data_IF_247788356300
#
_entry.id   IF_247788356300
#
_cell.length_a   1.000
_cell.length_b   1.000
_cell.length_c   1.000
_cell.angle_alpha   90.00
_cell.angle_beta   90.00
_cell.angle_gamma   90.00
#
_symmetry.space_group_name_H-M   'P 1'
#
loop_
_entity.id
_entity.type
_entity.pdbx_description
1 polymer ?
#
# COMPACT_ATOMS: atom_id res chain seq x y z
N UNK A 1 -2.01 -3.08 -32.62
CA UNK A 1 -1.54 -3.35 -34.19
C UNK A 1 -0.48 -3.49 -34.23
N UNK A 2 0.38 -4.58 -34.96
CA UNK A 2 1.75 -4.91 -35.11
C UNK A 2 2.39 -3.64 -35.97
N UNK A 3 3.50 -3.53 -35.25
CA UNK A 3 4.52 -2.05 -35.99
C UNK A 3 4.31 -2.40 -37.63
N UNK A 4 4.80 -3.88 -38.24
CA UNK A 4 4.62 -3.96 -39.34
C UNK A 4 3.36 -3.76 -40.21
N UNK A 5 1.94 -3.98 -39.33
CA UNK A 5 0.59 -3.78 -40.01
C UNK A 5 0.73 -2.20 -40.35
N UNK A 6 1.72 -1.32 -39.62
CA UNK A 6 0.93 -0.12 -39.35
C UNK A 6 2.24 0.73 -40.71
N UNK A 7 3.18 -0.26 -40.99
CA UNK A 7 4.17 0.04 -41.69
C UNK A 7 3.96 0.04 -43.37
N UNK A 8 2.82 -0.87 -43.53
CA UNK A 8 2.31 -1.46 -44.73
C UNK A 8 1.22 -0.38 -45.08
N UNK A 9 0.03 -0.16 -44.25
CA UNK A 9 -0.75 0.45 -44.22
C UNK A 9 -0.14 2.33 -44.37
N UNK A 10 0.67 2.74 -44.16
CA UNK A 10 1.14 3.62 -44.32
C UNK A 10 1.63 3.97 -45.60
N UNK A 11 2.73 2.83 -45.87
CA UNK A 11 3.42 2.69 -46.82
C UNK A 11 2.55 2.71 -48.45
N UNK A 12 1.25 2.04 -48.35
CA UNK A 12 0.28 1.79 -49.43
C UNK A 12 -0.61 3.38 -49.60
N UNK A 13 -1.04 4.40 -48.16
CA UNK A 13 -1.47 5.30 -48.74
C UNK A 13 -0.35 6.65 -48.97
N UNK A 14 1.07 6.47 -48.28
CA UNK A 14 2.17 7.61 -49.11
C UNK A 14 2.13 7.06 -50.63
N UNK A 15 2.40 5.81 -51.15
CA UNK A 15 2.51 5.41 -52.35
C UNK A 15 1.25 6.13 -53.33
N UNK A 16 0.25 5.69 -52.99
CA UNK A 16 -1.05 6.45 -53.30
C UNK A 16 -1.24 7.45 -53.96
N UNK A 17 -0.60 8.79 -52.96
CA UNK A 17 -0.60 9.93 -52.49
C UNK A 17 0.05 10.62 -53.58
N UNK A 18 1.64 10.25 -53.61
CA UNK A 18 2.48 10.41 -54.16
C UNK A 18 2.76 10.22 -55.99
N UNK A 19 1.78 8.92 -55.98
CA UNK A 19 1.53 8.80 -57.64
C UNK A 19 0.27 9.73 -58.09
N UNK A 20 -0.85 10.21 -57.06
CA UNK A 20 -1.50 11.10 -57.49
C UNK A 20 -1.24 12.67 -58.30
N UNK A 21 -0.44 13.02 -56.74
CA UNK A 21 0.54 14.37 -57.17
C UNK A 21 1.48 14.48 -58.17
N UNK A 22 2.02 13.76 -58.30
CA UNK A 22 3.29 13.44 -59.40
C UNK A 22 2.95 12.62 -60.73
N UNK A 23 2.74 13.43 -61.67
CA UNK A 23 1.87 12.57 -63.22
C UNK A 23 3.10 12.24 -63.94
N UNK A 24 4.21 12.59 -64.36
CA UNK A 24 5.68 11.93 -64.48
C UNK A 24 6.45 11.97 -63.65
N UNK A 25 6.70 10.39 -63.42
CA UNK A 25 7.51 10.10 -62.32
C UNK A 25 9.16 9.73 -62.69
N UNK A 26 9.17 9.86 -63.80
CA UNK A 26 10.30 9.92 -64.57
C UNK A 26 11.31 11.48 -64.66
N UNK A 27 10.53 12.56 -64.91
CA UNK A 27 11.26 13.65 -64.82
C UNK A 27 11.33 14.25 -63.52
N UNK A 28 10.49 13.66 -62.22
CA UNK A 28 9.95 14.59 -61.17
C UNK A 28 10.33 13.12 -59.99
N UNK A 29 11.39 12.16 -60.07
CA UNK A 29 11.95 11.46 -59.34
C UNK A 29 12.11 11.86 -57.88
N UNK A 30 13.08 12.87 -57.47
CA UNK A 30 13.21 13.43 -56.26
C UNK A 30 11.83 14.01 -55.59
N UNK A 31 10.58 14.62 -56.75
CA UNK A 31 9.72 15.60 -56.26
C UNK A 31 8.81 14.45 -55.72
N UNK A 32 8.82 13.05 -55.81
CA UNK A 32 8.14 11.77 -55.79
C UNK A 32 8.51 11.30 -54.36
N UNK A 33 10.15 11.02 -54.43
CA UNK A 33 10.32 10.90 -53.22
C UNK A 33 10.15 11.79 -51.82
N UNK A 34 10.61 12.77 -52.24
CA UNK A 34 9.97 13.38 -51.28
C UNK A 34 8.77 14.19 -50.14
N UNK A 35 7.57 13.56 -51.60
CA UNK A 35 6.00 13.35 -50.77
C UNK A 35 5.97 12.37 -50.03
N UNK A 36 6.93 11.06 -50.81
CA UNK A 36 6.42 9.50 -50.73
C UNK A 36 7.31 9.59 -49.01
N UNK A 37 8.34 9.88 -48.63
CA UNK A 37 8.79 10.44 -46.98
C UNK A 37 8.12 11.11 -46.26
N UNK A 38 7.91 11.80 -46.93
CA UNK A 38 6.87 13.49 -45.84
C UNK A 38 5.43 12.48 -45.30
N UNK A 39 5.19 12.15 -46.17
CA UNK A 39 3.47 11.47 -45.98
C UNK A 39 3.63 10.34 -44.84
N UNK A 40 4.87 9.30 -45.54
CA UNK A 40 4.99 8.24 -44.61
C UNK A 40 4.96 8.84 -43.20
N UNK A 41 5.97 9.27 -42.87
CA UNK A 41 6.43 10.14 -42.13
C UNK A 41 4.84 10.38 -41.33
N UNK A 42 4.16 11.20 -41.78
CA UNK A 42 3.24 11.91 -41.25
C UNK A 42 1.95 11.07 -40.78
N UNK A 43 1.70 9.77 -41.59
CA UNK A 43 0.94 9.28 -41.41
C UNK A 43 1.28 8.05 -40.04
N UNK A 44 2.63 7.54 -40.09
CA UNK A 44 3.48 6.82 -39.30
C UNK A 44 3.13 7.37 -37.72
N UNK A 45 3.46 9.36 -38.09
CA UNK A 45 3.49 10.00 -36.39
C UNK A 45 2.19 10.28 -36.28
N UNK A 46 0.52 10.31 -36.99
CA UNK A 46 -0.31 10.35 -36.77
C UNK A 46 -1.20 8.75 -35.99
N UNK A 47 -0.84 7.99 -37.30
CA UNK A 47 -1.36 6.62 -36.48
C UNK A 47 -0.62 6.19 -35.12
N UNK A 48 0.53 6.60 -34.66
CA UNK A 48 1.19 5.99 -33.26
C UNK A 48 0.27 7.26 -32.65
N UNK A 49 -0.43 8.40 -32.63
CA UNK A 49 -0.85 9.68 -31.52
C UNK A 49 -2.28 9.16 -31.69
N UNK A 50 -2.52 8.93 -32.73
CA UNK A 50 -4.07 7.93 -32.65
C UNK A 50 -4.52 6.64 -32.11
N UNK A 51 -3.24 5.72 -32.05
CA UNK A 51 -3.72 4.50 -31.46
C UNK A 51 -3.36 4.47 -29.95
N UNK A 52 -4.12 4.13 -29.18
CA UNK A 52 -4.42 4.02 -27.67
C UNK A 52 -2.91 3.29 -27.16
N UNK A 53 -2.54 4.14 -26.39
CA UNK A 53 -1.05 3.35 -25.48
C UNK A 53 -1.56 2.12 -25.29
N UNK A 54 -1.82 1.22 -25.53
CA UNK A 54 -2.29 -0.10 -25.06
C UNK A 54 -0.76 -0.77 -24.18
N UNK A 55 -0.36 -0.63 -23.08
CA UNK A 55 0.46 -0.82 -22.27
C UNK A 55 0.43 -2.27 -22.24
N UNK A 56 1.34 -3.09 -22.65
CA UNK A 56 1.07 -4.79 -22.51
C UNK A 56 1.18 -5.52 -21.12
N UNK A 57 0.65 -6.05 -20.46
CA UNK A 57 0.51 -7.03 -19.26
C UNK A 57 1.77 -7.35 -19.18
N UNK A 58 3.12 -7.85 -19.75
CA UNK A 58 4.16 -7.65 -19.29
C UNK A 58 5.12 -6.38 -18.41
N UNK A 59 4.72 -5.02 -19.12
CA UNK A 59 5.40 -3.86 -19.57
C UNK A 59 4.64 -3.21 -17.90
N UNK A 60 3.19 -3.46 -17.80
CA UNK A 60 2.22 -3.32 -16.45
C UNK A 60 2.57 -3.95 -15.27
N UNK A 61 3.22 -5.15 -15.29
CA UNK A 61 3.60 -5.77 -14.40
C UNK A 61 5.08 -5.50 -13.95
N UNK A 62 5.65 -5.14 -14.50
CA UNK A 62 6.84 -4.80 -14.24
C UNK A 62 7.08 -2.96 -13.93
N UNK A 63 6.26 -2.04 -14.57
CA UNK A 63 6.17 -0.99 -13.55
C UNK A 63 5.20 -1.42 -12.48
N UNK A 64 4.29 -1.70 -12.10
CA UNK A 64 4.01 -2.26 -10.59
C UNK A 64 5.22 -3.27 -9.24
N UNK A 65 6.07 -3.90 -10.12
CA UNK A 65 7.14 -4.46 -9.24
C UNK A 65 7.96 -3.03 -9.42
N UNK A 66 8.46 -2.29 -10.14
CA UNK A 66 9.13 -1.10 -9.95
C UNK A 66 8.63 -0.07 -8.66
N UNK A 67 7.26 0.02 -8.83
CA UNK A 67 6.84 0.73 -8.06
C UNK A 67 6.54 0.32 -6.40
N UNK A 68 6.35 -1.08 -6.34
CA UNK A 68 6.66 -1.83 -5.17
C UNK A 68 7.64 -2.30 -4.42
N UNK A 69 9.12 -2.44 -5.13
CA UNK A 69 10.13 -2.22 -4.46
C UNK A 69 11.21 -1.45 -3.65
N UNK A 70 10.30 -0.11 -4.07
CA UNK A 70 10.45 0.92 -3.07
C UNK A 70 9.73 0.76 -1.97
N UNK A 71 9.14 0.04 -1.40
CA UNK A 71 7.90 -0.16 -0.32
C UNK A 71 8.03 -1.44 0.60
N UNK A 72 9.06 -1.19 1.48
CA UNK A 72 9.79 -2.24 2.26
C UNK A 72 8.54 -3.16 2.94
N UNK A 73 7.11 -3.17 2.99
CA UNK A 73 6.22 -3.69 3.20
C UNK A 73 5.87 -5.27 1.85
N UNK A 74 5.99 -4.65 0.59
CA UNK A 74 5.57 -5.16 -0.55
C UNK A 74 6.85 -5.95 -0.56
N UNK A 75 8.11 -5.40 -0.21
CA UNK A 75 8.67 -6.30 -0.29
C UNK A 75 9.13 -7.40 0.56
N UNK A 76 8.69 -7.56 1.52
CA UNK A 76 8.34 -8.20 1.99
C UNK A 76 7.50 -9.44 1.73
N UNK A 77 6.16 -9.17 1.62
CA UNK A 77 4.52 -9.53 1.08
C UNK A 77 5.60 -10.54 0.01
N UNK A 78 6.08 -10.05 -1.26
CA UNK A 78 6.70 -10.64 -1.94
C UNK A 78 7.80 -11.53 -1.85
N UNK A 79 8.44 -11.66 -0.75
CA UNK A 79 9.59 -13.05 -0.74
C UNK A 79 8.28 -14.13 0.79
N UNK A 80 7.80 -13.68 1.72
CA UNK A 80 6.95 -14.72 2.36
C UNK A 80 5.87 -14.69 2.23
N UNK A 81 5.15 -13.88 1.25
CA UNK A 81 3.52 -14.34 1.40
C UNK A 81 3.38 -14.49 -0.68
N UNK A 82 4.15 -14.84 -1.11
CA UNK A 82 4.03 -14.87 -3.05
C UNK A 82 2.84 -15.11 -3.13
N UNK A 83 1.87 -15.39 -2.85
CA UNK A 83 0.31 -15.52 -3.23
C UNK A 83 -0.31 -14.48 -3.10
N UNK A 84 -0.23 -13.79 -2.11
CA UNK A 84 -0.83 -13.10 -1.81
C UNK A 84 0.00 -11.40 -2.65
N UNK A 85 1.23 -11.61 -2.19
CA UNK A 85 1.87 -10.64 -3.85
C UNK A 85 1.11 -11.02 -5.01
N UNK A 86 0.78 -11.54 -5.35
CA UNK A 86 0.47 -12.08 -7.04
C UNK A 86 -1.40 -11.89 -7.05
N UNK A 87 -1.82 -11.46 -5.89
CA UNK A 87 -3.52 -11.01 -6.29
C UNK A 87 -3.11 -9.73 -6.15
N UNK A 88 -2.69 -8.77 -5.16
CA UNK A 88 -2.35 -7.78 -5.15
C UNK A 88 -1.97 -6.80 -6.19
N UNK A 89 -0.94 -7.46 -6.91
CA UNK A 89 -0.80 -7.56 -8.35
C UNK A 89 -1.96 -7.79 -9.38
N UNK A 90 -2.24 -8.62 -9.68
CA UNK A 90 -3.61 -8.71 -10.45
C UNK A 90 -4.71 -7.90 -10.05
N UNK A 91 -5.28 -7.18 -8.51
CA UNK A 91 -5.84 -6.61 -8.21
C UNK A 91 -5.72 -4.73 -8.91
N UNK A 92 -4.59 -4.38 -8.64
CA UNK A 92 -3.87 -3.30 -9.48
C UNK A 92 -4.06 -3.61 -10.75
N UNK A 93 -3.57 -4.46 -11.36
CA UNK A 93 -3.68 -4.55 -12.94
C UNK A 93 -5.24 -4.34 -13.22
N UNK A 94 -6.46 -5.52 -12.79
CA UNK A 94 -7.36 -5.22 -13.14
C UNK A 94 -7.74 -3.67 -13.11
N UNK A 95 -8.05 -3.01 -11.64
CA UNK A 95 -8.48 -1.43 -11.34
C UNK A 95 -7.65 -0.52 -12.51
N UNK A 96 -6.55 -1.10 -12.81
CA UNK A 96 -5.70 -0.07 -13.99
C UNK A 96 -6.75 0.08 -15.17
N UNK A 97 -6.52 -1.44 -15.63
CA UNK A 97 -7.56 -1.88 -16.84
C UNK A 97 -8.77 -1.52 -17.01
N UNK A 98 -9.52 -1.35 -15.41
CA UNK A 98 -10.85 -0.73 -15.22
C UNK A 98 -10.89 0.83 -15.43
N UNK A 99 -9.96 1.48 -15.45
CA UNK A 99 -9.97 2.76 -14.85
C UNK A 99 -9.92 3.59 -13.86
N UNK A 100 -9.88 2.71 -12.83
CA UNK A 100 -10.02 3.01 -11.44
C UNK A 100 -8.65 3.55 -11.42
N UNK A 101 -8.74 4.93 -10.33
CA UNK A 101 -7.14 5.46 -10.02
C UNK A 101 -6.84 4.79 -8.76
N UNK A 102 -5.09 4.58 -8.86
CA UNK A 102 -4.29 3.98 -8.10
C UNK A 102 -4.63 4.64 -6.42
N UNK A 103 -4.97 5.59 -6.38
CA UNK A 103 -5.13 6.12 -4.77
C UNK A 103 -6.75 5.21 -4.34
N UNK A 104 -7.82 4.63 -5.13
CA UNK A 104 -8.83 3.96 -5.26
C UNK A 104 -8.45 2.78 -4.22
N UNK A 105 -7.32 2.03 -5.20
CA UNK A 105 -6.84 0.61 -4.71
C UNK A 105 -6.23 0.64 -3.60
N UNK A 106 -6.01 1.76 -2.91
CA UNK A 106 -4.90 1.47 -1.72
C UNK A 106 -5.84 0.61 -0.57
N UNK A 107 -7.64 1.36 -0.14
CA UNK A 107 -8.18 0.97 0.90
C UNK A 107 -8.52 -1.00 0.88
N UNK A 108 -8.32 -1.17 0.00
CA UNK A 108 -8.63 -2.88 -0.50
C UNK A 108 -7.69 -3.79 -0.45
N UNK A 109 -6.75 -3.05 -0.40
CA UNK A 109 -5.42 -4.13 -0.18
C UNK A 109 -4.85 -3.71 0.73
N UNK A 110 -4.55 -2.77 1.55
CA UNK A 110 -4.78 -2.34 3.33
C UNK A 110 -5.57 -3.58 3.94
N UNK A 111 -6.89 -3.72 3.58
CA UNK A 111 -8.01 -4.82 4.08
C UNK A 111 -7.67 -6.22 3.80
N UNK A 112 -6.42 -6.40 2.88
CA UNK A 112 -6.51 -7.68 2.81
C UNK A 112 -4.81 -7.93 3.49
N UNK A 113 -4.11 -6.62 3.75
CA UNK A 113 -2.72 -7.09 4.57
C UNK A 113 -2.92 -7.86 5.64
N UNK A 114 -4.30 -6.69 6.51
CA UNK A 114 -4.55 -6.86 8.10
C UNK A 114 -4.33 -8.04 8.70
N UNK A 115 -4.85 -9.00 8.29
CA UNK A 115 -5.06 -10.48 8.36
C UNK A 115 -3.74 -11.20 8.23
N UNK A 116 -3.15 -10.71 7.18
CA UNK A 116 -1.33 -11.34 6.91
C UNK A 116 -0.73 -10.49 7.92
N UNK A 117 -0.57 -9.47 8.57
CA UNK A 117 -0.21 -9.10 9.89
C UNK A 117 -0.21 -9.46 10.59
N UNK A 118 -1.58 -9.49 11.35
CA UNK A 118 -1.91 -10.30 12.42
C UNK A 118 -1.65 -11.32 12.41
N UNK A 119 -1.64 -12.42 11.78
CA UNK A 119 -0.77 -14.01 12.13
C UNK A 119 0.63 -13.63 12.07
N UNK A 120 1.51 -12.73 11.47
CA UNK A 120 3.14 -12.76 11.72
C UNK A 120 3.12 -11.93 13.68
N UNK A 121 2.43 -11.10 13.82
CA UNK A 121 2.82 -10.04 15.11
C UNK A 121 2.97 -11.37 16.41
N UNK A 122 2.14 -12.37 16.64
CA UNK A 122 2.64 -13.46 17.36
C UNK A 122 3.71 -13.93 17.84
N UNK A 123 4.56 -14.25 16.23
CA UNK A 123 5.89 -14.63 16.53
C UNK A 123 6.55 -14.20 15.74
N UNK A 124 7.24 -12.77 15.71
CA UNK A 124 7.83 -12.04 15.42
C UNK A 124 8.77 -11.48 16.75
N UNK A 125 9.86 -11.11 16.79
CA UNK A 125 11.04 -11.26 17.35
C UNK A 125 10.30 -9.59 18.16
N UNK A 126 10.73 -9.37 19.71
CA UNK A 126 10.54 -8.30 20.66
C UNK A 126 10.74 -7.18 20.15
N UNK A 127 12.07 -6.76 19.68
CA UNK A 127 12.88 -5.85 18.85
C UNK A 127 11.97 -5.31 17.90
N UNK A 128 11.49 -6.31 16.85
CA UNK A 128 10.37 -5.86 15.49
C UNK A 128 8.97 -5.40 16.04
N UNK A 129 8.39 -5.81 16.98
CA UNK A 129 7.17 -5.85 17.44
C UNK A 129 6.97 -4.55 18.37
N UNK A 130 8.05 -3.92 19.31
CA UNK A 130 8.41 -2.92 19.89
C UNK A 130 8.74 -1.56 18.90
N UNK A 131 9.59 -2.23 17.94
CA UNK A 131 9.21 -0.71 16.84
C UNK A 131 8.12 -0.42 15.91
N UNK A 132 7.51 -1.34 15.90
CA UNK A 132 6.22 -1.09 15.58
C UNK A 132 5.56 -0.54 15.88
N UNK A 133 5.64 -0.66 17.60
CA UNK A 133 4.38 -0.18 18.66
C UNK A 133 4.74 1.26 18.66
N UNK A 134 6.54 1.77 18.62
CA UNK A 134 6.91 2.53 18.90
C UNK A 134 5.98 3.74 17.59
N UNK A 135 5.95 3.39 16.32
CA UNK A 135 5.63 3.82 15.18
C UNK A 135 3.94 4.08 14.86
N UNK A 136 3.15 3.17 15.88
CA UNK A 136 2.10 3.45 15.89
C UNK A 136 1.86 4.45 16.86
N UNK A 137 2.38 4.39 18.02
CA UNK A 137 2.31 5.64 18.70
C UNK A 137 2.47 6.91 18.06
N UNK A 138 3.55 6.96 17.46
CA UNK A 138 4.08 8.14 16.74
C UNK A 138 3.00 8.72 15.91
N UNK A 139 2.49 7.75 15.30
CA UNK A 139 0.99 7.65 14.28
C UNK A 139 -0.03 8.07 14.80
N UNK A 140 -0.59 7.48 16.09
CA UNK A 140 -1.57 7.84 16.65
C UNK A 140 -1.50 9.53 17.29
N UNK A 141 -0.22 9.59 17.59
CA UNK A 141 -0.23 11.31 18.61
C UNK A 141 -0.04 12.02 17.41
N UNK A 142 0.29 12.06 16.16
CA UNK A 142 0.18 12.96 15.51
C UNK A 142 -1.20 13.28 14.52
N UNK A 143 -2.41 11.99 14.54
CA UNK A 143 -3.67 11.92 14.50
C UNK A 143 -4.40 12.31 15.81
N UNK A 144 -4.10 12.85 16.33
CA UNK A 144 -4.88 13.04 18.15
C UNK A 144 -5.28 14.31 17.61
N UNK A 145 -6.64 14.67 17.58
CA UNK A 145 -7.33 15.54 17.79
C UNK A 145 -8.64 15.36 18.61
N UNK A 146 -9.01 16.83 19.22
CA UNK A 146 -10.28 16.93 20.05
C UNK A 146 -11.36 15.96 19.62
N UNK A 147 -11.93 15.58 18.01
CA UNK A 147 -12.84 14.87 17.77
C UNK A 147 -12.44 13.34 17.80
N UNK A 148 -10.89 12.96 18.19
CA UNK A 148 -10.68 11.57 18.08
C UNK A 148 -10.99 11.24 16.64
N UNK A 149 -11.31 11.52 15.84
CA UNK A 149 -11.78 10.19 14.64
C UNK A 149 -10.80 10.18 13.69
N UNK A 150 -9.88 10.94 13.38
CA UNK A 150 -8.23 10.24 12.83
C UNK A 150 -7.65 9.46 13.18
N UNK A 151 -7.74 9.27 14.76
CA UNK A 151 -6.62 8.65 15.38
C UNK A 151 -7.80 7.12 15.76
N UNK A 152 -8.94 7.66 15.66
CA UNK A 152 -10.19 6.14 15.83
C UNK A 152 -10.03 5.29 13.80
N UNK A 153 -10.08 5.88 12.77
CA UNK A 153 -10.22 5.75 11.33
C UNK A 153 -8.70 5.07 11.10
N UNK A 154 -7.73 5.81 11.75
CA UNK A 154 -6.36 4.93 12.06
C UNK A 154 -6.49 3.45 12.54
N UNK A 155 -7.14 3.20 13.58
CA UNK A 155 -6.56 1.92 14.39
C UNK A 155 -7.99 0.75 13.58
N UNK A 156 -8.84 1.47 13.19
CA UNK A 156 -10.28 1.07 12.95
C UNK A 156 -10.62 1.28 11.75
N UNK A 157 -9.61 1.25 10.52
CA UNK A 157 -10.31 1.29 8.75
C UNK A 157 -11.78 0.40 8.85
N UNK A 158 -12.36 1.66 8.11
CA UNK A 158 -13.52 1.14 7.66
C UNK A 158 -13.85 1.20 6.29
N UNK A 159 -14.01 0.25 5.68
CA UNK A 159 -14.32 0.59 4.13
C UNK A 159 -14.72 1.70 3.35
N UNK A 160 -15.09 2.43 2.56
CA UNK A 160 -15.47 3.51 2.36
C UNK A 160 -15.53 5.09 3.00
N UNK A 161 -14.48 5.18 4.05
CA UNK A 161 -14.23 5.90 4.55
C UNK A 161 -13.43 6.78 3.65
N UNK A 162 -13.72 8.09 3.67
CA UNK A 162 -13.18 9.34 2.74
C UNK A 162 -11.58 9.46 3.16
N UNK A 163 -11.61 9.67 4.30
CA UNK A 163 -10.56 9.82 5.51
C UNK A 163 -9.53 8.48 5.18
N UNK A 164 -8.54 9.22 4.67
CA UNK A 164 -6.87 8.34 4.49
C UNK A 164 -6.00 8.87 5.91
N UNK A 165 -6.39 8.51 7.14
CA UNK A 165 -5.59 9.30 7.90
C UNK A 165 -4.08 9.04 7.78
N UNK A 166 -3.37 7.83 7.26
CA UNK A 166 -2.09 8.05 7.02
C UNK A 166 -1.73 9.01 6.43
N UNK A 167 -2.30 9.72 5.44
CA UNK A 167 -1.86 10.52 4.52
C UNK A 167 -1.65 11.87 5.53
N UNK A 168 -2.11 11.88 6.62
CA UNK A 168 -1.54 13.06 7.50
C UNK A 168 -0.30 13.23 8.21
N UNK A 169 0.25 11.79 8.25
CA UNK A 169 1.28 11.60 9.06
C UNK A 169 2.48 12.10 8.10
N UNK A 170 3.22 12.42 9.12
CA UNK A 170 4.67 13.23 8.46
C UNK A 170 5.37 11.53 7.68
N UNK A 171 6.51 12.80 6.83
CA UNK A 171 7.02 11.26 5.66
C UNK A 171 8.02 10.25 6.90
N UNK A 172 8.49 10.41 7.55
CA UNK A 172 9.20 10.10 8.06
C UNK A 172 8.60 9.04 9.18
N UNK A 173 7.41 9.49 9.70
CA UNK A 173 6.57 8.72 10.30
C UNK A 173 5.68 7.41 9.99
N UNK A 174 5.22 7.58 7.84
CA UNK A 174 4.97 7.00 7.61
C UNK A 174 6.13 5.88 7.22
N UNK A 175 7.35 6.03 6.97
CA UNK A 175 8.20 5.11 6.63
C UNK A 175 8.52 4.24 7.61
N UNK A 176 8.62 4.97 8.55
CA UNK A 176 9.38 4.03 10.13
C UNK A 176 7.93 2.98 9.94
N UNK A 177 5.98 3.43 10.07
CA UNK A 177 5.64 2.29 9.82
C UNK A 177 5.57 1.48 9.14
N UNK A 178 5.94 1.32 8.01
CA UNK A 178 6.42 0.62 6.97
C UNK A 178 7.04 -0.17 7.15
N UNK A 179 8.39 0.27 7.19
CA UNK A 179 9.65 -0.44 7.57
C UNK A 179 9.39 -1.25 8.89
N UNK A 180 8.79 -0.95 10.14
CA UNK A 180 8.28 -1.57 11.36
C UNK A 180 7.52 -3.18 10.64
N UNK A 181 6.67 -2.49 10.44
CA UNK A 181 5.69 -4.06 9.22
C UNK A 181 6.16 -5.11 8.82
N UNK A 182 7.33 -4.47 7.81
CA UNK A 182 8.40 -5.35 6.62
C UNK A 182 9.03 -5.98 8.10
N UNK A 183 9.57 -5.96 9.00
CA UNK A 183 10.18 -6.08 10.51
C UNK A 183 9.82 -7.22 11.22
N UNK A 184 8.08 -6.97 11.16
CA UNK A 184 7.74 -8.00 12.12
C UNK A 184 7.21 -9.35 11.10
N UNK A 185 7.15 -8.79 9.96
CA UNK A 185 6.66 -10.05 8.88
C UNK A 185 8.01 -10.69 8.81
N UNK A 186 9.58 -10.37 8.83
CA UNK A 186 10.50 -10.54 8.56
C UNK A 186 11.21 -11.60 9.53
N UNK A 187 10.74 -11.19 10.50
CA UNK A 187 11.26 -11.57 12.14
C UNK A 187 10.64 -13.01 12.03
N UNK A 188 9.47 -12.90 12.13
CA UNK A 188 8.20 -14.05 12.53
C UNK A 188 8.25 -15.17 11.33
N UNK A 189 9.21 -14.93 9.97
CA UNK A 189 9.30 -15.59 8.77
C UNK A 189 10.72 -16.42 8.68
N UNK A 190 11.34 -15.68 8.94
CA UNK A 190 12.83 -16.68 9.31
C UNK A 190 13.23 -17.03 10.42
N UNK A 191 12.84 -16.36 12.03
CA UNK A 191 13.12 -17.29 12.94
C UNK A 191 11.77 -16.61 14.19
N UNK A 192 10.76 -17.72 13.57
CA UNK A 192 9.56 -17.59 14.64
C UNK A 192 9.77 -17.62 15.78
N UNK A 193 9.29 -17.04 16.52
CA UNK A 193 8.72 -17.11 18.53
C UNK A 193 7.95 -17.85 18.75
N UNK A 194 7.58 -18.61 19.34
CA UNK A 194 6.62 -19.06 20.01
C UNK A 194 5.70 -17.80 21.12
N UNK A 195 4.67 -17.90 20.85
CA UNK A 195 3.58 -16.90 20.92
C UNK A 195 3.81 -16.99 22.23
N UNK A 196 3.35 -15.73 23.43
CA UNK A 196 3.64 -15.87 24.53
C UNK A 196 2.07 -16.20 25.36
N UNK A 197 2.18 -16.75 26.72
CA UNK A 197 0.83 -17.12 26.94
C UNK A 197 0.51 -16.02 28.00
N UNK A 198 -0.78 -15.85 28.61
CA UNK A 198 -1.51 -15.42 29.08
C UNK A 198 -0.49 -14.77 30.55
N UNK A 199 -0.01 -16.22 31.42
CA UNK A 199 0.58 -16.09 32.51
C UNK A 199 1.76 -15.51 32.23
N UNK A 200 2.73 -14.66 31.23
CA UNK A 200 4.01 -14.87 30.80
C UNK A 200 3.65 -13.72 30.88
N UNK A 201 2.66 -12.82 30.80
CA UNK A 201 2.52 -10.84 30.59
C UNK A 201 1.70 -10.18 31.51
N UNK A 202 0.30 -11.27 32.06
CA UNK A 202 -0.26 -10.59 33.36
C UNK A 202 0.00 -10.24 34.58
N UNK A 203 1.78 -10.36 35.01
CA UNK A 203 2.84 -9.35 35.74
C UNK A 203 2.81 -8.35 35.93
N UNK A 204 2.68 -7.91 34.18
CA UNK A 204 2.68 -6.28 33.19
C UNK A 204 1.67 -5.98 33.13
N UNK A 205 0.92 -6.65 32.62
CA UNK A 205 -0.62 -6.10 32.05
C UNK A 205 -1.41 -5.39 32.97
N UNK A 206 -1.98 -6.59 34.02
CA UNK A 206 -2.45 -6.21 35.46
C UNK A 206 -2.32 -4.91 36.37
N UNK A 207 -1.15 -3.86 36.44
CA UNK A 207 -0.69 -2.72 36.63
C UNK A 207 -0.97 -1.71 35.82
N UNK A 208 -0.81 -2.20 34.33
CA UNK A 208 -0.99 -1.32 33.73
C UNK A 208 -2.22 -0.79 33.41
N UNK A 209 -3.22 -2.46 33.16
CA UNK A 209 -4.93 -1.73 33.21
C UNK A 209 -5.43 -1.17 34.61
N UNK A 210 -4.71 -1.43 35.92
CA UNK A 210 -4.96 -0.62 37.00
C UNK A 210 -5.11 0.84 36.82
N UNK A 211 -4.22 1.16 36.53
CA UNK A 211 -3.55 2.59 35.91
C UNK A 211 -4.18 2.99 35.11
N UNK A 212 -4.86 2.35 34.61
CA UNK A 212 -5.42 3.32 33.03
C UNK A 212 -6.83 3.39 33.45
N UNK A 213 -7.61 2.32 34.73
CA UNK A 213 -8.91 2.67 35.36
C UNK A 213 -8.82 3.36 35.98
N UNK A 214 -7.76 3.41 37.05
CA UNK A 214 -7.47 4.94 38.13
C UNK A 214 -7.58 6.61 36.99
N UNK A 215 -7.08 6.05 35.98
CA UNK A 215 -7.01 7.57 35.09
C UNK A 215 -8.13 7.65 34.32
N UNK A 216 -8.74 7.21 33.88
CA UNK A 216 -9.75 7.20 32.64
C UNK A 216 -11.20 7.28 33.14
N UNK A 217 -10.91 6.41 34.66
CA UNK A 217 -12.46 5.80 34.85
C UNK A 217 -13.13 4.67 34.70
N UNK A 218 -14.63 4.52 34.77
CA UNK A 218 -15.72 3.73 34.51
C UNK A 218 -15.31 3.39 32.68
N UNK A 219 -15.16 4.25 31.84
CA UNK A 219 -15.22 4.58 30.24
C UNK A 219 -14.10 3.89 30.00
N UNK A 220 -12.82 3.16 30.90
CA UNK A 220 -12.15 2.61 30.02
C UNK A 220 -12.56 1.15 29.61
N UNK A 221 -13.53 0.87 30.00
CA UNK A 221 -14.11 -0.24 29.79
C UNK A 221 -14.79 -0.44 27.98
N UNK A 222 -14.84 0.64 27.43
CA UNK A 222 -15.48 1.10 25.81
C UNK A 222 -13.90 0.11 25.51
N UNK A 223 -12.94 0.10 25.76
CA UNK A 223 -11.96 -0.66 25.04
C UNK A 223 -12.28 -2.04 24.74
N UNK A 224 -12.84 -3.19 25.69
CA UNK A 224 -13.63 -4.41 25.48
C UNK A 224 -14.19 -4.54 23.79
N UNK A 225 -14.74 -3.78 23.92
CA UNK A 225 -15.35 -3.05 22.48
C UNK A 225 -15.22 -2.02 21.33
N UNK A 226 -13.88 -1.75 21.69
CA UNK A 226 -13.78 -0.67 20.31
C UNK A 226 -14.42 -0.15 19.16
N UNK A 227 -15.38 -0.77 18.93
CA UNK A 227 -16.02 -1.33 17.54
C UNK A 227 -17.15 -0.90 18.06
N UNK A 228 -17.78 -0.40 18.69
CA UNK A 228 -19.39 -0.40 19.15
C UNK A 228 -19.92 0.65 18.72
N UNK A 229 -21.01 0.95 18.57
CA UNK A 229 -21.95 2.59 17.29
C UNK A 229 -21.51 3.77 18.49
N UNK A 230 -21.74 3.56 19.84
CA UNK A 230 -21.60 4.28 20.69
C UNK A 230 -20.33 4.66 21.44
N UNK A 231 -19.13 4.14 20.79
CA UNK A 231 -17.54 4.73 21.68
C UNK A 231 -17.43 6.76 21.33
N UNK A 232 -16.94 6.44 22.64
CA UNK A 232 -16.06 7.73 21.90
C UNK A 232 -14.75 7.85 21.79
N UNK A 233 -14.76 8.29 20.74
CA UNK A 233 -13.59 8.14 19.85
C UNK A 233 -12.43 8.44 20.47
N UNK A 234 -12.48 9.74 20.80
CA UNK A 234 -11.34 10.65 21.52
C UNK A 234 -10.93 10.07 22.49
N UNK A 235 -11.84 9.04 23.52
CA UNK A 235 -11.68 8.27 24.94
C UNK A 235 -10.76 6.84 24.12
N UNK A 236 -11.31 6.27 23.21
CA UNK A 236 -10.28 5.23 22.65
C UNK A 236 -8.96 5.72 22.26
N UNK A 237 -8.91 6.89 21.73
CA UNK A 237 -7.54 7.66 21.19
C UNK A 237 -6.81 7.42 22.28
N UNK A 238 -7.07 8.17 22.98
CA UNK A 238 -6.14 8.30 24.39
C UNK A 238 -5.55 7.41 25.12
N UNK A 239 -6.63 6.37 25.45
CA UNK A 239 -6.56 5.20 26.33
C UNK A 239 -5.64 4.45 25.48
N UNK A 240 -6.01 4.30 24.10
CA UNK A 240 -4.86 3.19 23.36
C UNK A 240 -3.21 3.77 23.27
N UNK A 241 -3.36 5.41 23.09
CA UNK A 241 -1.53 6.13 23.34
C UNK A 241 -1.61 5.37 24.74
N UNK A 242 -1.92 5.87 25.67
CA UNK A 242 -1.66 5.76 27.28
C UNK A 242 -0.96 3.91 27.51
N UNK A 243 -2.01 3.26 26.68
CA UNK A 243 -1.88 1.89 26.94
C UNK A 243 -0.21 1.39 25.99
N UNK A 244 -0.33 1.97 25.15
CA UNK A 244 1.08 1.13 24.26
C UNK A 244 2.04 1.86 24.92
N UNK A 245 2.07 3.47 24.96
CA UNK A 245 3.11 4.20 26.04
C UNK A 245 3.50 3.37 27.23
N UNK A 246 2.77 3.10 28.15
CA UNK A 246 3.34 2.26 29.25
C UNK A 246 3.66 0.96 28.70
N UNK A 247 2.82 0.44 27.70
CA UNK A 247 3.59 -0.93 27.46
C UNK A 247 5.04 -1.01 27.25
N UNK A 248 5.15 0.55 26.43
CA UNK A 248 6.88 0.93 25.49
C UNK A 248 7.87 1.46 26.71
N UNK A 249 7.40 1.49 28.11
CA UNK A 249 8.28 1.53 29.43
C UNK A 249 9.32 0.74 29.94
N UNK A 250 8.48 -0.28 29.52
CA UNK A 250 8.53 -1.81 30.19
C UNK A 250 10.44 -2.46 29.60
N UNK A 251 10.95 -3.15 30.10
CA UNK A 251 12.21 -3.82 29.77
C UNK A 251 11.63 -4.29 28.06
N UNK A 252 12.42 -4.19 26.83
CA UNK A 252 12.33 -4.62 25.40
C UNK A 252 11.74 -6.08 25.49
N UNK A 253 11.99 -7.08 26.52
CA UNK A 253 11.53 -7.94 26.27
C UNK A 253 9.84 -8.55 26.56
N UNK A 254 9.89 -7.72 28.04
CA UNK A 254 8.34 -7.27 28.34
C UNK A 254 7.55 -6.86 27.64
N UNK A 255 8.02 -5.74 26.84
CA UNK A 255 7.22 -5.07 25.80
C UNK A 255 6.80 -5.74 24.97
N UNK A 256 7.57 -6.66 24.17
CA UNK A 256 7.91 -7.39 23.11
C UNK A 256 7.01 -8.49 23.58
N UNK A 257 6.65 -9.24 24.44
CA UNK A 257 6.00 -10.31 24.99
C UNK A 257 4.51 -9.99 24.71
N UNK A 258 4.48 -8.83 25.59
CA UNK A 258 3.24 -8.28 26.03
C UNK A 258 2.46 -7.71 24.50
N UNK A 259 3.30 -6.97 23.68
CA UNK A 259 2.99 -6.29 22.41
C UNK A 259 2.26 -7.89 21.76
N UNK A 260 3.35 -8.75 21.36
CA UNK A 260 2.50 -9.99 20.85
C UNK A 260 0.99 -10.61 21.14
N UNK A 261 1.45 -10.86 22.61
CA UNK A 261 -0.10 -11.23 23.47
C UNK A 261 -1.43 -10.42 23.18
N UNK A 262 -1.22 -9.26 22.99
CA UNK A 262 -1.95 -8.69 22.65
C UNK A 262 -2.74 -8.56 21.17
N UNK A 263 -1.82 -8.78 20.15
CA UNK A 263 -1.84 -9.08 18.84
C UNK A 263 -2.61 -10.28 18.34
N UNK A 264 -2.24 -11.50 19.72
CA UNK A 264 -2.84 -13.13 19.02
C UNK A 264 -4.39 -12.51 18.70
N UNK A 265 -4.48 -13.32 17.98
CA UNK A 265 -6.21 -13.93 17.69
C UNK A 265 -6.91 -14.69 19.00
#
# INVERSE_FOLDING_TARGET
>A
MNNILIGVISGIAAAVLARAVVRDRQNHRRLYQMIFVLTLAICFSAIKLAAPHRQTDSELSEQMDRAFANNPVYVAIKQYEPALYAEIKNEFKTGLQSGQKPEDMIEPIVARLLPVFSKYVPNASNEAVVRFMHAMVSSLQQLRAPSGELCYDYMFPSPGTVRMPHRQLDPATQKEVMESIAQVIRSAAVAPRTPPQARDVTPYLEPIMADLREKYGPPVMQMQNPRAPDVDKHLICNVTIDLYTRILELPEDESGSLIRYLAAP
#
